data_IF_358481109424
#
_entry.id   IF_358481109424
#
_cell.length_a   1.000
_cell.length_b   1.000
_cell.length_c   1.000
_cell.angle_alpha   90.00
_cell.angle_beta   90.00
_cell.angle_gamma   90.00
#
_symmetry.space_group_name_H-M   'P 1'
#
loop_
_entity.id
_entity.type
_entity.pdbx_description
1 polymer ?
#
# COMPACT_ATOMS: atom_id res chain seq x y z
N UNK A 1 14.43 26.61 -30.66
CA UNK A 1 13.13 25.95 -30.46
C UNK A 1 12.95 24.97 -31.27
N UNK A 2 13.75 24.29 -31.75
CA UNK A 2 13.06 23.08 -33.03
C UNK A 2 13.22 21.55 -32.00
N UNK A 3 14.52 21.55 -30.58
CA UNK A 3 14.86 20.37 -29.94
C UNK A 3 13.95 20.23 -29.41
N UNK A 4 13.08 21.16 -28.26
CA UNK A 4 12.11 21.18 -27.22
C UNK A 4 10.87 20.54 -28.27
N UNK A 5 10.44 20.74 -28.80
CA UNK A 5 8.73 20.05 -29.77
C UNK A 5 9.44 18.84 -30.11
N UNK A 6 10.61 18.56 -30.97
CA UNK A 6 11.50 17.04 -31.33
C UNK A 6 10.99 16.12 -30.02
N UNK A 7 11.53 16.66 -29.10
CA UNK A 7 11.44 15.67 -27.55
C UNK A 7 10.01 15.53 -27.14
N UNK A 8 9.10 16.41 -27.25
CA UNK A 8 7.45 16.84 -26.83
C UNK A 8 7.20 15.52 -27.68
N UNK A 9 7.05 15.53 -28.85
CA UNK A 9 6.73 14.72 -29.89
C UNK A 9 7.43 13.04 -29.46
N UNK A 10 8.39 13.37 -29.99
CA UNK A 10 8.99 11.63 -29.76
C UNK A 10 8.46 10.91 -28.22
N UNK A 11 8.80 11.89 -27.18
CA UNK A 11 7.76 11.89 -25.89
C UNK A 11 6.00 11.24 -26.01
N UNK A 12 5.73 11.98 -26.75
CA UNK A 12 3.94 11.67 -26.82
C UNK A 12 4.45 10.74 -27.86
N UNK A 13 4.58 10.54 -29.21
CA UNK A 13 4.52 9.34 -29.81
C UNK A 13 4.56 7.66 -28.72
N UNK A 14 5.90 8.03 -28.25
CA UNK A 14 6.56 7.08 -27.91
C UNK A 14 5.74 6.30 -26.35
N UNK A 15 4.56 7.09 -25.66
CA UNK A 15 3.78 6.90 -24.50
C UNK A 15 2.27 6.42 -25.87
N UNK A 16 2.05 6.83 -26.79
CA UNK A 16 0.88 6.88 -27.47
C UNK A 16 1.14 5.01 -28.00
N UNK A 17 2.83 4.93 -28.82
CA UNK A 17 2.89 3.93 -29.50
C UNK A 17 2.89 2.35 -28.15
N UNK A 18 3.28 2.54 -26.96
CA UNK A 18 3.20 1.28 -26.92
C UNK A 18 2.40 1.65 -25.53
N UNK A 19 1.18 0.82 -26.09
CA UNK A 19 -0.05 0.34 -25.18
C UNK A 19 0.34 -0.91 -25.02
N UNK A 20 0.83 -1.72 -23.91
CA UNK A 20 1.40 -2.25 -23.70
C UNK A 20 -0.35 -2.98 -23.02
N UNK A 21 -0.74 -3.79 -23.48
CA UNK A 21 -1.97 -4.41 -23.83
C UNK A 21 -2.79 -4.00 -22.03
N UNK A 22 -3.76 -2.49 -22.39
CA UNK A 22 -4.36 -2.21 -21.60
C UNK A 22 -5.21 -2.99 -20.88
N UNK A 23 -5.69 -4.03 -21.67
CA UNK A 23 -7.06 -4.75 -20.76
C UNK A 23 -5.81 -5.88 -19.54
N UNK A 24 -4.69 -6.12 -19.94
CA UNK A 24 -4.27 -6.54 -19.26
C UNK A 24 -3.19 -6.13 -17.94
N UNK A 25 -3.09 -4.93 -18.04
CA UNK A 25 -2.28 -3.69 -17.61
C UNK A 25 -3.63 -3.53 -16.65
N UNK A 26 -4.86 -3.21 -16.67
CA UNK A 26 -5.85 -2.66 -16.17
C UNK A 26 -6.70 -3.73 -15.51
N UNK A 27 -6.60 -5.12 -15.85
CA UNK A 27 -6.62 -6.48 -14.95
C UNK A 27 -5.93 -6.60 -13.74
N UNK A 28 -4.42 -6.24 -14.00
CA UNK A 28 -2.81 -6.66 -12.82
C UNK A 28 -3.58 -4.87 -11.93
N UNK A 29 -3.95 -4.08 -12.59
CA UNK A 29 -4.04 -2.87 -11.48
C UNK A 29 -5.64 -2.94 -10.84
N UNK A 30 -6.41 -3.52 -11.31
CA UNK A 30 -7.50 -3.57 -10.92
C UNK A 30 -7.53 -4.77 -9.65
N UNK A 31 -6.84 -6.06 -10.15
CA UNK A 31 -7.01 -7.11 -9.05
C UNK A 31 -6.04 -6.69 -7.67
N UNK A 32 -4.32 -5.61 -8.40
CA UNK A 32 -3.90 -5.02 -7.07
C UNK A 32 -4.83 -4.82 -5.89
N UNK A 33 -5.12 -2.83 -6.77
CA UNK A 33 -6.72 -1.82 -6.43
C UNK A 33 -7.74 -2.69 -5.25
N UNK A 34 -8.06 -4.19 -5.82
CA UNK A 34 -9.06 -4.74 -5.04
C UNK A 34 -8.33 -5.59 -4.27
N UNK A 35 -7.20 -5.93 -3.80
CA UNK A 35 -6.26 -6.34 -2.73
C UNK A 35 -6.60 -5.39 -2.01
N UNK A 36 -6.23 -4.10 -2.32
CA UNK A 36 -5.99 -2.92 -1.68
C UNK A 36 -7.28 -2.54 -0.75
N UNK A 37 -8.05 -2.88 -1.79
CA UNK A 37 -9.54 -1.81 -1.01
C UNK A 37 -10.34 -3.10 -0.15
N UNK A 38 -9.81 -4.57 -0.47
CA UNK A 38 -10.65 -5.68 0.48
C UNK A 38 -9.47 -5.85 1.77
N UNK A 39 -8.59 -5.64 1.97
CA UNK A 39 -7.55 -5.53 3.08
C UNK A 39 -7.76 -4.34 3.97
N UNK A 40 -8.60 -3.15 3.79
CA UNK A 40 -9.40 -1.92 4.01
C UNK A 40 -10.71 -2.51 5.00
N UNK A 41 -10.19 -2.60 6.28
CA UNK A 41 -11.57 -3.00 7.39
C UNK A 41 -12.41 -1.73 7.19
N UNK A 42 -13.69 -2.19 6.64
CA UNK A 42 -14.57 -0.68 6.48
C UNK A 42 -14.84 -0.52 7.73
N UNK A 43 -14.43 0.65 8.55
CA UNK A 43 -14.52 1.16 10.01
C UNK A 43 -16.09 2.17 9.72
N UNK A 44 -17.22 1.57 10.29
CA UNK A 44 -18.17 2.40 10.24
C UNK A 44 -18.12 2.97 11.47
N UNK A 45 -18.50 4.70 11.65
CA UNK A 45 -18.23 5.48 12.72
C UNK A 45 -19.37 4.88 14.14
N UNK A 46 -18.77 4.81 15.21
CA UNK A 46 -19.47 4.37 16.44
C UNK A 46 -21.16 4.47 16.59
N UNK A 47 -21.56 6.18 16.08
CA UNK A 47 -22.49 6.79 15.92
C UNK A 47 -23.54 5.77 14.99
N UNK A 48 -23.04 5.99 13.50
CA UNK A 48 -23.77 5.29 12.33
C UNK A 48 -24.34 3.69 13.04
N UNK A 49 -23.11 3.01 13.55
CA UNK A 49 -23.31 1.96 14.02
C UNK A 49 -24.41 1.28 15.35
N UNK A 50 -24.59 2.19 16.07
CA UNK A 50 -25.37 2.34 17.16
C UNK A 50 -26.36 2.57 16.84
N UNK A 51 -26.75 3.85 16.02
CA UNK A 51 -28.24 4.17 15.47
C UNK A 51 -28.78 2.83 14.46
N UNK A 52 -27.94 2.41 13.67
CA UNK A 52 -28.33 0.84 13.09
C UNK A 52 -28.83 -0.03 13.83
N UNK A 53 -27.70 -0.13 14.33
CA UNK A 53 -28.75 -1.71 15.52
C UNK A 53 -29.89 -1.37 15.92
N UNK A 54 -29.95 -0.17 16.25
CA UNK A 54 -31.33 0.63 17.36
C UNK A 54 -32.88 0.36 16.33
N UNK A 55 -32.37 0.78 15.07
CA UNK A 55 -33.48 0.72 14.18
C UNK A 55 -33.81 -0.89 13.49
N UNK A 56 -32.61 -1.56 13.72
CA UNK A 56 -32.66 -3.32 13.25
C UNK A 56 -33.74 -3.56 14.14
N UNK A 57 -33.23 -3.21 15.39
CA UNK A 57 -34.31 -4.34 16.90
C UNK A 57 -35.44 -3.42 16.80
N UNK A 58 -35.55 -2.37 16.51
CA UNK A 58 -37.09 -2.18 16.77
C UNK A 58 -37.29 -2.47 15.28
N UNK A 59 -37.08 -2.42 14.03
CA UNK A 59 -37.33 -3.53 12.89
C UNK A 59 -38.36 -4.46 13.18
N UNK A 60 -37.38 -5.53 14.08
CA UNK A 60 -37.26 -6.76 14.20
C UNK A 60 -38.42 -7.21 15.50
N UNK A 61 -38.55 -6.07 16.25
CA UNK A 61 -39.85 -6.35 17.44
C UNK A 61 -41.30 -5.89 16.45
N UNK A 62 -40.67 -5.25 15.69
CA UNK A 62 -42.54 -4.62 14.90
C UNK A 62 -42.53 -6.12 13.95
N UNK A 63 -41.65 -6.28 13.39
CA UNK A 63 -42.58 -7.58 12.24
C UNK A 63 -42.63 -8.75 13.21
N UNK A 64 -42.12 -8.95 13.98
CA UNK A 64 -42.33 -10.16 15.56
C UNK A 64 -43.96 -9.67 15.94
N UNK A 65 -44.58 -8.47 15.97
CA UNK A 65 -46.15 -8.24 16.42
C UNK A 65 -46.52 -8.15 15.02
N UNK A 66 -46.33 -8.05 13.75
CA UNK A 66 -47.02 -7.45 12.98
C UNK A 66 -46.36 -8.25 11.84
N UNK A 67 -46.72 -9.03 10.67
CA UNK A 67 -46.10 -9.70 9.72
C UNK A 67 -45.97 -8.62 8.44
N UNK A 68 -46.63 -7.55 8.62
CA UNK A 68 -46.92 -6.57 7.72
C UNK A 68 -46.47 -5.10 8.08
N UNK A 69 -46.02 -4.81 9.11
CA UNK A 69 -44.97 -3.86 9.96
C UNK A 69 -44.03 -3.69 8.38
N UNK A 70 -43.93 -2.23 8.52
CA UNK A 70 -42.85 -1.69 7.77
C UNK A 70 -42.23 -0.23 8.06
N UNK A 71 -41.13 -1.13 8.83
CA UNK A 71 -40.67 0.82 9.53
C UNK A 71 -40.40 1.83 8.78
N UNK A 72 -39.72 1.36 6.90
CA UNK A 72 -39.62 2.31 6.39
C UNK A 72 -40.81 3.66 5.98
N UNK A 73 -42.25 2.84 6.31
CA UNK A 73 -43.59 3.68 5.71
C UNK A 73 -44.08 4.50 6.92
N UNK A 74 -43.57 4.27 8.37
CA UNK A 74 -43.73 5.21 9.32
C UNK A 74 -43.02 5.78 9.96
N UNK A 75 -41.43 5.63 9.58
CA UNK A 75 -40.03 6.45 9.46
C UNK A 75 -40.08 7.65 8.49
N UNK A 76 -40.71 7.37 6.81
CA UNK A 76 -40.48 8.29 6.17
C UNK A 76 -41.20 9.73 6.12
N UNK A 77 -42.80 10.38 7.26
CA UNK A 77 -42.64 11.34 7.70
C UNK A 77 -41.94 11.81 8.37
N UNK A 78 -41.33 11.12 9.60
CA UNK A 78 -40.34 11.77 10.84
C UNK A 78 -39.25 12.44 10.18
N UNK A 79 -39.05 11.39 9.05
CA UNK A 79 -37.67 11.44 8.40
C UNK A 79 -37.67 13.02 7.26
N UNK A 80 -39.44 13.11 6.78
CA UNK A 80 -39.09 14.68 5.78
C UNK A 80 -39.44 16.11 6.86
N UNK A 81 -39.93 15.51 8.26
CA UNK A 81 -39.41 16.45 8.96
C UNK A 81 -38.32 16.95 9.37
N UNK A 82 -37.88 16.11 10.06
CA UNK A 82 -36.62 16.09 10.02
C UNK A 82 -35.39 17.28 9.11
N UNK A 83 -35.32 16.59 7.68
CA UNK A 83 -34.67 17.28 6.88
C UNK A 83 -35.16 18.75 6.95
N UNK A 84 -36.80 18.69 6.71
CA UNK A 84 -37.34 20.04 6.59
C UNK A 84 -36.81 21.44 7.53
N UNK A 85 -36.73 20.84 8.95
CA UNK A 85 -36.65 21.68 9.93
C UNK A 85 -34.74 22.12 9.76
N UNK A 86 -34.14 21.12 9.54
CA UNK A 86 -32.90 21.15 8.89
C UNK A 86 -32.46 21.87 8.33
N UNK A 87 -33.09 22.10 6.82
CA UNK A 87 -32.95 23.00 5.49
C UNK A 87 -33.51 24.66 5.92
N UNK A 88 -34.96 24.64 7.08
CA UNK A 88 -35.00 25.59 7.26
C UNK A 88 -34.07 26.81 8.21
N UNK A 89 -33.71 26.12 9.38
CA UNK A 89 -32.06 25.80 9.75
C UNK A 89 -30.97 26.90 9.19
N UNK A 90 -30.74 25.83 8.49
CA UNK A 90 -29.54 26.45 6.99
C UNK A 90 -29.81 28.10 5.89
N UNK A 91 -31.10 28.06 5.75
CA UNK A 91 -31.50 28.58 4.67
C UNK A 91 -31.19 30.04 5.08
N UNK A 92 -31.00 31.03 5.87
CA UNK A 92 -30.52 32.18 5.98
C UNK A 92 -29.42 32.39 6.94
N UNK A 93 -29.13 31.93 8.37
CA UNK A 93 -28.03 32.21 8.80
C UNK A 93 -26.38 31.49 8.58
N UNK A 94 -26.58 30.48 8.41
CA UNK A 94 -25.67 29.22 8.27
C UNK A 94 -24.98 29.54 6.86
N UNK A 95 -25.71 30.58 5.47
CA UNK A 95 -25.20 31.12 4.66
C UNK A 95 -24.48 32.08 4.58
N UNK A 96 -24.44 33.17 5.56
CA UNK A 96 -24.30 34.74 6.10
C UNK A 96 -23.46 33.93 6.17
N UNK A 97 -22.90 33.38 7.47
CA UNK A 97 -21.98 33.01 7.85
C UNK A 97 -21.08 32.05 7.68
N UNK A 98 -21.14 31.45 6.53
CA UNK A 98 -20.81 30.53 5.92
C UNK A 98 -19.62 31.84 4.99
N UNK A 99 -20.36 32.40 3.84
CA UNK A 99 -20.20 33.11 2.87
C UNK A 99 -18.75 34.53 3.73
N UNK A 100 -19.12 34.96 5.06
CA UNK A 100 -18.48 35.53 6.05
C UNK A 100 -17.06 34.61 6.17
N UNK A 101 -17.03 33.39 6.81
CA UNK A 101 -15.64 32.82 7.11
C UNK A 101 -15.21 32.70 5.86
N UNK A 102 -16.03 32.60 4.53
CA UNK A 102 -14.73 31.89 2.79
C UNK A 102 -14.58 33.47 2.78
N UNK A 103 -15.14 34.50 3.05
CA UNK A 103 -14.42 36.00 2.48
C UNK A 103 -13.48 36.09 3.92
N UNK A 104 -13.46 35.47 4.67
CA UNK A 104 -12.31 35.84 5.87
C UNK A 104 -10.98 34.60 5.92
N UNK A 105 -10.69 33.65 5.23
CA UNK A 105 -10.42 32.60 4.56
C UNK A 105 -9.78 33.14 3.27
N UNK A 106 -10.47 33.62 2.61
CA UNK A 106 -10.46 34.38 1.11
C UNK A 106 -9.13 35.54 1.34
N UNK A 107 -9.05 36.30 2.64
CA UNK A 107 -8.38 37.50 2.29
C UNK A 107 -7.20 36.93 3.17
N UNK A 108 -7.33 35.70 4.32
CA UNK A 108 -5.81 35.40 4.41
C UNK A 108 -5.05 34.80 3.85
N UNK A 109 -5.51 33.56 2.73
CA UNK A 109 -5.33 33.05 1.75
C UNK A 109 -4.61 34.50 0.64
N UNK A 110 -4.95 35.39 0.60
CA UNK A 110 -4.70 36.39 -0.27
C UNK A 110 -2.91 37.13 0.72
N UNK A 111 -3.41 37.26 1.91
CA UNK A 111 -2.13 37.65 3.07
C UNK A 111 -1.16 36.55 3.33
N UNK A 112 -1.75 35.36 3.11
CA UNK A 112 -0.45 34.48 2.93
C UNK A 112 0.36 33.79 2.06
N UNK A 113 0.10 34.25 0.46
CA UNK A 113 0.76 33.67 -0.40
C UNK A 113 2.20 34.05 -0.32
N UNK A 114 2.58 35.46 0.04
CA UNK A 114 3.97 35.78 0.00
C UNK A 114 4.67 34.60 0.91
N UNK A 115 4.36 34.35 2.00
CA UNK A 115 4.99 33.23 2.54
C UNK A 115 5.06 32.01 2.14
N UNK A 116 4.14 31.79 0.98
CA UNK A 116 4.33 30.37 0.54
C UNK A 116 5.20 30.06 -0.89
N UNK A 117 5.00 31.33 -1.48
CA UNK A 117 6.18 31.45 -2.30
C UNK A 117 7.45 31.54 -2.39
N UNK A 118 7.66 32.09 -0.63
CA UNK A 118 9.01 31.93 -0.37
C UNK A 118 9.29 30.86 0.34
N UNK A 119 8.59 29.92 0.35
CA UNK A 119 8.65 28.38 1.12
C UNK A 119 9.33 27.80 -0.56
N UNK A 120 8.26 27.86 -1.60
CA UNK A 120 8.35 27.29 -2.86
C UNK A 120 10.07 27.30 -3.13
N UNK A 121 10.70 28.82 -3.05
CA UNK A 121 11.62 29.69 -3.35
C UNK A 121 13.21 28.63 -2.57
N UNK A 122 12.47 28.82 -1.18
CA UNK A 122 13.52 27.58 -0.53
C UNK A 122 14.10 26.29 -0.44
N UNK A 123 12.25 25.56 -0.87
CA UNK A 123 12.46 23.99 -1.53
C UNK A 123 12.92 24.07 -2.82
N UNK A 124 12.98 24.89 -3.98
CA UNK A 124 13.65 24.99 -5.27
C UNK A 124 15.20 25.64 -5.09
N UNK A 125 15.70 26.12 -4.02
CA UNK A 125 17.03 26.66 -3.38
C UNK A 125 17.63 24.87 -2.81
N UNK A 126 16.96 24.44 -2.27
CA UNK A 126 17.67 23.41 -1.51
C UNK A 126 17.82 22.15 -2.56
N UNK A 127 16.52 22.18 -3.47
CA UNK A 127 16.74 21.13 -4.56
C UNK A 127 18.23 21.47 -5.67
N UNK A 128 18.32 22.76 -5.64
CA UNK A 128 19.05 23.57 -6.71
C UNK A 128 20.66 23.08 -6.11
N UNK A 129 20.87 22.81 -4.67
CA UNK A 129 21.87 22.96 -3.98
C UNK A 129 22.30 22.29 -4.09
N UNK A 130 21.04 20.63 -4.19
CA UNK A 130 21.52 19.44 -4.08
C UNK A 130 21.45 18.72 -2.67
N UNK A 131 20.74 19.62 -1.58
CA UNK A 131 20.48 19.18 -0.24
C UNK A 131 19.60 18.40 0.28
N UNK A 132 18.37 18.47 -0.99
CA UNK A 132 17.56 17.73 -0.87
C UNK A 132 17.68 16.51 -0.43
N UNK A 133 17.62 15.40 0.50
CA UNK A 133 17.82 14.44 0.56
C UNK A 133 16.43 13.83 0.45
N UNK A 134 15.84 13.50 -1.08
CA UNK A 134 14.73 12.76 -1.17
C UNK A 134 14.63 11.18 -0.75
N UNK A 135 13.86 11.37 0.32
CA UNK A 135 13.78 9.37 1.12
C UNK A 135 12.79 8.45 -0.28
N UNK A 136 12.70 8.25 -1.66
CA UNK A 136 12.13 7.30 -2.42
C UNK A 136 12.11 6.20 -1.69
N UNK A 137 11.01 5.41 -1.31
CA UNK A 137 10.90 4.00 -0.72
C UNK A 137 10.48 3.64 -2.21
N UNK A 138 11.74 3.10 -2.90
CA UNK A 138 11.59 2.58 -4.63
C UNK A 138 11.23 1.00 -3.82
N UNK A 139 10.17 0.82 -3.92
CA UNK A 139 9.75 -0.56 -3.96
C UNK A 139 10.82 -2.08 -4.62
N UNK A 140 11.46 -1.44 -5.92
CA UNK A 140 12.02 -2.32 -6.62
C UNK A 140 13.73 -2.33 -5.87
N UNK A 141 14.41 -1.26 -5.22
CA UNK A 141 15.85 -1.23 -4.57
C UNK A 141 15.40 -2.14 -3.15
N UNK A 142 13.99 -1.76 -2.53
CA UNK A 142 14.22 -2.75 -1.38
C UNK A 142 13.62 -4.28 -1.79
N UNK A 143 13.59 -5.06 -2.98
CA UNK A 143 12.83 -6.23 -3.47
C UNK A 143 14.32 -6.62 -4.23
N UNK A 144 15.23 -5.86 -4.72
CA UNK A 144 16.59 -6.11 -5.16
C UNK A 144 17.34 -6.27 -4.08
N UNK A 145 17.70 -5.58 -2.63
CA UNK A 145 17.99 -5.51 -1.61
C UNK A 145 17.83 -6.71 -1.28
N UNK A 146 16.60 -7.30 -0.89
CA UNK A 146 15.98 -8.46 -0.26
C UNK A 146 16.31 -9.50 -1.20
N UNK A 147 16.19 -9.53 -2.38
CA UNK A 147 16.76 -10.83 -3.22
C UNK A 147 18.95 -11.10 -2.88
N UNK A 148 19.10 -10.01 -2.75
CA UNK A 148 20.89 -10.00 -2.57
C UNK A 148 21.05 -10.58 -1.27
N UNK A 149 20.25 -10.21 -0.63
CA UNK A 149 20.33 -10.61 0.42
C UNK A 149 20.46 -12.34 0.95
N UNK A 150 19.41 -12.62 0.49
CA UNK A 150 18.91 -14.32 0.36
C UNK A 150 20.05 -14.80 -0.54
N UNK A 151 20.57 -13.97 -1.88
CA UNK A 151 21.70 -14.68 -2.29
C UNK A 151 22.95 -14.70 -1.10
N UNK A 152 22.98 -14.24 -0.89
CA UNK A 152 24.44 -14.04 0.38
C UNK A 152 24.45 -14.91 1.07
N UNK A 153 23.20 -15.41 1.33
CA UNK A 153 22.68 -16.12 3.07
C UNK A 153 23.38 -17.44 2.27
N UNK A 154 22.22 -17.81 0.98
CA UNK A 154 22.60 -19.12 0.31
C UNK A 154 24.67 -19.42 0.21
N UNK A 155 24.83 -18.40 -0.47
CA UNK A 155 26.61 -18.32 -1.11
C UNK A 155 27.01 -18.79 0.55
N UNK A 156 26.53 -18.15 1.33
CA UNK A 156 27.24 -18.45 3.06
C UNK A 156 27.07 -20.04 3.28
N UNK A 157 26.06 -20.16 3.02
CA UNK A 157 25.18 -21.52 3.67
C UNK A 157 26.24 -22.77 2.82
N UNK A 158 26.54 -22.49 1.57
CA UNK A 158 27.49 -23.26 0.79
C UNK A 158 28.76 -23.19 0.78
N UNK A 159 29.36 -22.08 1.49
CA UNK A 159 30.99 -22.21 1.59
C UNK A 159 31.00 -23.18 3.08
N UNK A 160 30.09 -22.74 4.25
CA UNK A 160 30.49 -23.97 4.95
C UNK A 160 29.75 -24.74 4.85
N UNK A 161 28.97 -25.28 3.97
CA UNK A 161 28.69 -26.83 3.75
C UNK A 161 30.06 -27.86 2.55
N UNK A 162 30.19 -26.67 1.77
CA UNK A 162 31.79 -27.71 1.58
C UNK A 162 33.46 -27.58 2.52
N UNK A 163 33.04 -26.33 3.53
CA UNK A 163 34.33 -26.53 4.18
C UNK A 163 33.92 -27.87 5.08
N UNK A 164 32.42 -27.94 5.78
CA UNK A 164 32.59 -29.15 6.48
C UNK A 164 32.45 -30.70 5.78
N UNK A 165 32.27 -30.29 4.55
CA UNK A 165 31.99 -31.56 3.62
C UNK A 165 33.90 -32.19 3.49
N UNK A 166 35.13 -30.78 3.53
CA UNK A 166 35.98 -31.16 3.22
C UNK A 166 37.25 -31.53 4.53
N UNK A 167 36.45 -30.96 5.79
CA UNK A 167 36.98 -31.28 7.22
C UNK A 167 36.88 -32.67 7.26
N UNK A 168 35.82 -33.56 7.04
CA UNK A 168 34.64 -34.35 7.82
C UNK A 168 35.84 -35.39 6.64
N UNK A 169 36.14 -35.18 5.18
CA UNK A 169 37.17 -36.27 4.56
C UNK A 169 38.51 -36.23 5.11
N UNK A 170 38.85 -35.03 5.43
CA UNK A 170 39.94 -35.05 5.82
C UNK A 170 40.58 -35.93 6.94
N UNK A 171 39.58 -35.64 8.05
CA UNK A 171 39.64 -36.42 9.22
C UNK A 171 39.07 -37.81 9.26
N UNK A 172 38.70 -37.90 8.40
CA UNK A 172 38.20 -39.57 7.93
C UNK A 172 39.54 -40.52 7.43
N UNK A 173 40.39 -39.54 6.48
CA UNK A 173 41.38 -40.02 6.42
C UNK A 173 42.68 -40.04 7.76
N UNK A 174 42.24 -39.13 8.74
CA UNK A 174 43.80 -39.25 9.72
C UNK A 174 43.16 -40.43 10.47
N UNK A 175 41.95 -41.17 10.65
CA UNK A 175 41.29 -42.35 11.63
C UNK A 175 40.33 -41.83 12.75
N UNK A 176 40.00 -40.53 12.54
CA UNK A 176 39.01 -40.11 13.76
C UNK A 176 37.42 -40.42 13.00
N UNK A 177 37.42 -41.32 13.36
CA UNK A 177 35.85 -41.32 12.85
C UNK A 177 34.76 -41.13 13.49
N UNK A 178 34.86 -40.60 14.75
CA UNK A 178 33.64 -39.91 15.09
C UNK A 178 33.90 -38.44 15.00
N UNK A 179 34.66 -37.66 14.57
CA UNK A 179 34.85 -36.38 14.55
C UNK A 179 34.60 -36.38 12.98
N UNK A 180 34.39 -36.95 11.85
CA UNK A 180 34.28 -37.16 10.39
C UNK A 180 32.70 -37.20 10.67
N UNK A 181 32.18 -38.51 11.32
CA UNK A 181 30.83 -38.38 11.42
C UNK A 181 30.11 -37.29 11.63
N UNK A 182 30.55 -36.19 13.30
CA UNK A 182 30.46 -35.21 13.18
C UNK A 182 30.13 -34.37 12.28
N UNK A 183 31.07 -34.39 11.19
CA UNK A 183 31.23 -33.24 10.04
C UNK A 183 30.49 -33.61 9.11
N UNK A 184 30.26 -34.58 9.24
CA UNK A 184 29.56 -35.15 7.63
C UNK A 184 27.78 -34.78 8.00
N UNK A 185 27.33 -35.57 9.72
CA UNK A 185 25.73 -34.60 9.61
C UNK A 185 25.70 -33.06 9.56
N UNK A 186 26.60 -32.62 9.97
CA UNK A 186 26.66 -31.08 10.14
C UNK A 186 26.70 -30.65 8.78
N UNK A 187 27.25 -31.05 7.25
CA UNK A 187 27.45 -30.88 5.89
C UNK A 187 25.87 -31.08 5.43
N UNK A 188 25.15 -32.31 6.17
CA UNK A 188 23.95 -32.81 5.50
C UNK A 188 22.91 -31.30 6.06
N UNK A 189 23.09 -31.45 7.25
CA UNK A 189 22.34 -29.86 7.99
C UNK A 189 21.99 -29.13 6.84
N UNK A 190 23.58 -28.53 6.67
CA UNK A 190 23.64 -27.57 5.70
C UNK A 190 23.48 -27.19 4.25
N UNK A 191 23.27 -28.58 3.66
CA UNK A 191 22.94 -29.14 2.36
C UNK A 191 21.47 -29.00 2.47
N UNK A 192 20.56 -29.35 3.67
CA UNK A 192 19.04 -28.99 3.32
C UNK A 192 18.53 -27.44 3.65
N UNK A 193 19.58 -26.63 4.22
CA UNK A 193 19.29 -25.48 4.34
C UNK A 193 19.33 -24.47 3.08
N UNK A 194 20.37 -24.69 2.45
CA UNK A 194 20.71 -24.80 1.10
C UNK A 194 19.48 -24.94 -0.17
N UNK A 195 19.00 -25.92 -0.14
CA UNK A 195 18.02 -25.94 -0.61
C UNK A 195 16.71 -25.45 -0.25
N UNK A 196 16.29 -25.35 0.68
CA UNK A 196 15.23 -24.90 1.70
C UNK A 196 15.30 -22.87 1.07
N UNK A 197 16.85 -22.34 1.00
CA UNK A 197 17.33 -20.77 1.05
C UNK A 197 16.94 -20.99 -1.07
N UNK A 198 17.18 -21.76 -1.42
CA UNK A 198 16.92 -21.93 -3.05
C UNK A 198 15.58 -21.81 -3.00
N UNK A 199 14.76 -22.50 -2.59
CA UNK A 199 13.03 -22.89 -2.73
C UNK A 199 12.49 -21.31 -2.32
N UNK A 200 13.20 -20.51 -0.99
CA UNK A 200 12.81 -19.13 -1.40
C UNK A 200 12.67 -18.32 -1.93
N UNK A 201 14.05 -18.27 -2.66
CA UNK A 201 14.36 -17.39 -3.80
C UNK A 201 13.89 -17.90 -5.36
N UNK A 202 13.11 -19.18 -5.82
CA UNK A 202 12.34 -19.59 -6.49
C UNK A 202 10.74 -19.03 -6.19
N UNK A 203 10.26 -19.17 -4.94
CA UNK A 203 8.90 -18.54 -4.15
C UNK A 203 9.28 -16.82 -4.97
N UNK A 204 10.08 -16.34 -4.57
CA UNK A 204 10.35 -14.25 -4.69
C UNK A 204 10.42 -14.69 -6.05
N UNK A 205 11.20 -15.29 -7.08
CA UNK A 205 10.63 -15.63 -8.54
C UNK A 205 9.48 -15.60 -9.42
N UNK A 206 8.85 -16.65 -8.42
CA UNK A 206 7.62 -17.14 -9.22
C UNK A 206 6.39 -15.97 -9.36
N UNK A 207 6.35 -15.34 -8.08
CA UNK A 207 5.70 -14.14 -7.58
C UNK A 207 6.02 -13.19 -8.88
N UNK A 208 6.78 -12.72 -9.02
CA UNK A 208 7.41 -11.82 -9.96
C UNK A 208 6.81 -12.36 -11.56
N UNK A 209 7.18 -13.68 -11.86
CA UNK A 209 6.61 -13.82 -12.92
C UNK A 209 4.95 -14.27 -13.14
N UNK A 210 4.21 -13.91 -11.90
CA UNK A 210 2.99 -13.46 -11.90
C UNK A 210 2.70 -12.37 -12.37
N UNK A 211 3.22 -11.33 -11.97
CA UNK A 211 2.79 -10.02 -12.21
C UNK A 211 3.43 -9.56 -13.53
#
# INVERSE_FOLDING_TARGET
>A
MSSVRRSVQFFLDNLLSQTPDKQQTLAAIGEDLFAIAADQTIRFPSTITFVGKAFSTLEGIGYMLNPDFSFVKIAAPYAQELLGTRQKQRSGKHLVEEITKQAEDARTFTMSMPYRVQRIEEFVKELESGDLKLRVRVLESERAARKATTLQMATMYTVLGATLLNLGVQFSNQGSLSIANLSFVGAGVFLTLIIRSMQRVKQLDKFEKMI
#
